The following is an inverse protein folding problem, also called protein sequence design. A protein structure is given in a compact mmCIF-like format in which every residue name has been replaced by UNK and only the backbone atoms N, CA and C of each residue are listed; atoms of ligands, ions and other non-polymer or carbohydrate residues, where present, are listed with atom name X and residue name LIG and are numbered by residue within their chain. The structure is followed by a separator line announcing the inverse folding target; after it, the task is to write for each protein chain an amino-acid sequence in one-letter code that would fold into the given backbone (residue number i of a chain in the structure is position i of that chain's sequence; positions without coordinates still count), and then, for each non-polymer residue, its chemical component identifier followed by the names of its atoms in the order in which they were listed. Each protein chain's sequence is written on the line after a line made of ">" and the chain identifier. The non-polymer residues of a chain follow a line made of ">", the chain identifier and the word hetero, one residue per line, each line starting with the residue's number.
data_IF_573876384622
#
_entry.id   IF_573876384622
#
_cell.length_a   1.000
_cell.length_b   1.000
_cell.length_c   1.000
_cell.angle_alpha   90.00
_cell.angle_beta   90.00
_cell.angle_gamma   90.00
#
_symmetry.space_group_name_H-M   'P 1'
#
loop_
_entity.id
_entity.type
_entity.pdbx_description
1 polymer ?
#
# COMPACT_ATOMS: atom_id res chain seq x y z
N UNK A 1 12.56 -5.12 16.93
CA UNK A 1 11.50 -5.01 15.66
C UNK A 1 12.29 -4.58 14.59
N UNK A 2 12.38 -5.12 13.85
CA UNK A 2 12.96 -4.83 12.38
C UNK A 2 11.83 -3.42 11.58
N UNK A 3 12.70 -2.70 10.81
CA UNK A 3 12.24 -1.96 9.89
C UNK A 3 10.96 -2.45 9.47
N UNK A 4 11.18 -3.03 8.43
CA UNK A 4 9.53 -3.78 7.79
C UNK A 4 8.42 -4.89 8.26
N UNK A 5 8.97 -5.46 9.46
CA UNK A 5 8.14 -5.61 10.57
C UNK A 5 7.43 -4.27 10.73
N UNK A 6 8.20 -3.52 11.49
CA UNK A 6 6.83 -1.91 11.73
C UNK A 6 6.22 -1.79 10.65
N UNK A 7 6.78 -1.39 9.20
CA UNK A 7 6.50 -0.79 8.14
C UNK A 7 5.21 -1.66 8.06
N UNK A 8 5.17 -2.76 8.22
CA UNK A 8 3.91 -3.94 7.56
C UNK A 8 3.11 -3.79 8.53
N UNK A 9 3.03 -3.75 9.76
CA UNK A 9 2.54 -3.55 10.13
C UNK A 9 1.10 -2.60 10.09
N UNK A 10 1.46 -1.21 9.45
CA UNK A 10 0.93 0.00 8.93
C UNK A 10 0.66 -0.17 7.57
N UNK A 11 0.90 -1.19 6.92
CA UNK A 11 0.81 -1.62 5.23
C UNK A 11 -0.43 -0.67 4.88
N UNK A 12 -1.56 -0.38 5.41
CA UNK A 12 -2.70 -0.46 5.70
C UNK A 12 -2.99 1.43 4.82
N UNK A 13 -1.85 1.89 5.75
CA UNK A 13 -1.78 3.27 5.58
C UNK A 13 -0.61 3.86 4.52
N UNK A 14 -0.34 2.70 3.70
CA UNK A 14 0.61 2.76 2.99
C UNK A 14 0.50 2.71 1.39
N UNK A 15 -0.08 3.63 0.99
CA UNK A 15 -0.82 2.98 -1.05
C UNK A 15 0.86 1.98 -1.47
N UNK A 16 0.60 1.14 -1.97
CA UNK A 16 1.09 0.33 -2.83
C UNK A 16 2.33 -0.14 -2.06
N UNK A 17 2.49 -0.76 -0.56
CA UNK A 17 3.33 -1.40 0.29
C UNK A 17 3.87 -2.04 -0.39
N UNK A 18 3.07 -3.29 -0.86
CA UNK A 18 4.05 -4.10 -1.40
C UNK A 18 4.53 -4.21 -2.39
N UNK A 19 4.84 -3.14 -3.54
CA UNK A 19 5.30 -2.71 -4.86
C UNK A 19 6.74 -2.11 -4.04
N UNK A 20 6.55 -1.41 -2.75
CA UNK A 20 7.70 -0.68 -2.33
C UNK A 20 8.82 -1.61 -1.51
N UNK A 21 7.85 -2.48 -0.95
CA UNK A 21 8.49 -3.47 -0.07
C UNK A 21 9.21 -4.49 -0.38
N UNK A 22 8.77 -4.72 -2.11
CA UNK A 22 9.30 -5.79 -2.56
C UNK A 22 10.81 -5.75 -2.75
N UNK A 23 11.13 -4.81 -3.21
CA UNK A 23 13.12 -4.60 -3.53
C UNK A 23 13.81 -4.80 -2.27
N UNK A 24 13.16 -4.60 -0.94
CA UNK A 24 13.57 -4.65 0.41
C UNK A 24 13.72 -5.94 1.30
N UNK A 25 12.38 -6.63 0.84
CA UNK A 25 12.39 -7.91 1.12
C UNK A 25 13.23 -8.90 0.45
N UNK A 26 13.16 -8.69 -0.57
CA UNK A 26 14.78 -9.48 -1.65
C UNK A 26 15.81 -9.26 -0.44
N UNK A 27 16.21 -8.48 0.13
CA UNK A 27 17.35 -8.20 0.34
C UNK A 27 17.32 -9.11 1.75
N UNK A 28 16.24 -9.16 2.61
CA UNK A 28 16.33 -10.38 3.70
C UNK A 28 16.44 -12.19 3.46
N UNK A 29 16.29 -11.99 1.74
CA UNK A 29 16.31 -13.71 1.53
C UNK A 29 18.35 -13.93 1.43
N UNK A 30 18.68 -14.92 2.52
CA UNK A 30 20.30 -15.75 2.61
C UNK A 30 20.36 -15.89 1.38
N UNK A 31 20.21 -16.20 0.31
CA UNK A 31 20.92 -16.00 -1.29
C UNK A 31 21.07 -14.93 -1.59
N UNK A 32 20.52 -13.53 -1.39
CA UNK A 32 21.02 -12.60 -2.23
C UNK A 32 21.62 -11.32 -0.93
N UNK A 33 22.87 -10.74 -1.61
CA UNK A 33 23.89 -10.03 -1.07
C UNK A 33 23.24 -8.99 -0.52
N UNK A 34 23.38 -8.71 0.80
CA UNK A 34 22.97 -7.26 1.42
C UNK A 34 23.66 -6.05 0.62
N UNK A 35 22.78 -5.78 -0.28
CA UNK A 35 23.16 -4.16 -1.08
C UNK A 35 22.40 -3.33 -1.08
N UNK A 36 22.63 -2.23 -0.37
CA UNK A 36 21.71 -0.67 -0.37
C UNK A 36 21.50 -0.22 -1.91
N UNK A 37 21.35 -1.02 -2.87
CA UNK A 37 21.18 -0.04 -4.20
C UNK A 37 20.20 1.26 -4.09
N UNK A 38 20.12 2.34 -5.11
CA UNK A 38 20.00 3.21 -4.99
C UNK A 38 18.10 3.21 -5.44
N UNK A 39 17.51 1.79 -6.14
CA UNK A 39 16.06 1.53 -5.96
C UNK A 39 15.88 1.24 -4.49
N UNK A 40 16.45 0.52 -3.79
CA UNK A 40 16.25 0.20 -2.46
C UNK A 40 16.40 1.52 -1.66
N UNK A 41 17.20 2.17 -1.68
CA UNK A 41 17.19 3.42 -0.81
C UNK A 41 15.82 4.45 -1.09
N UNK A 42 15.66 3.99 -2.71
CA UNK A 42 14.15 5.35 -2.84
C UNK A 42 13.07 4.64 -2.16
N UNK A 43 13.15 3.15 -2.47
CA UNK A 43 11.75 2.60 -1.70
C UNK A 43 11.79 2.46 -0.38
N UNK A 44 12.86 2.63 0.29
CA UNK A 44 13.47 2.82 1.82
C UNK A 44 12.61 4.39 2.24
N UNK A 45 13.29 5.23 1.72
CA UNK A 45 12.60 6.80 1.70
C UNK A 45 11.34 7.00 1.30
N UNK A 46 10.61 6.43 0.35
CA UNK A 46 9.33 6.62 0.12
C UNK A 46 8.22 5.59 1.36
N UNK A 47 9.13 4.78 2.03
CA UNK A 47 8.19 3.97 2.86
C UNK A 47 8.22 4.83 4.60
N UNK A 48 9.70 5.66 4.58
CA UNK A 48 9.86 6.22 5.62
C UNK A 48 9.15 7.27 5.31
N UNK A 49 8.81 8.00 4.39
CA UNK A 49 8.01 9.35 4.24
C UNK A 49 6.63 9.12 4.11
N UNK A 50 6.20 8.07 3.32
CA UNK A 50 4.54 7.63 4.04
C UNK A 50 4.47 7.13 5.06
N UNK A 51 5.24 6.68 6.05
CA UNK A 51 5.11 6.58 7.35
C UNK A 51 4.68 7.86 8.42
N UNK A 52 5.53 8.76 8.24
CA UNK A 52 5.63 9.98 8.75
C UNK A 52 4.71 10.92 8.07
N UNK A 53 4.39 10.83 7.06
CA UNK A 53 3.16 11.75 6.49
C UNK A 53 1.98 11.25 6.30
N UNK A 54 1.63 10.26 6.79
CA UNK A 54 0.58 9.27 6.12
C UNK A 54 -0.76 10.05 7.14
N UNK A 55 -1.65 9.95 6.37
CA UNK A 55 -3.05 10.92 6.51
C UNK A 55 -3.42 10.05 8.12
N UNK A 56 -4.09 10.58 9.03
CA UNK A 56 -5.00 10.08 9.88
C UNK A 56 -6.15 9.02 9.18
N UNK A 57 -6.51 8.01 9.59
CA UNK A 57 -7.22 6.88 9.08
C UNK A 57 -8.18 8.14 9.68
N UNK A 58 -9.24 7.63 8.72
CA UNK A 58 -11.12 8.04 9.57
C UNK A 58 -11.30 6.91 10.04
N UNK A 59 -11.96 6.91 11.52
CA UNK A 59 -12.36 6.06 12.29
C UNK A 59 -13.59 5.01 11.72
N UNK A 60 -14.25 4.19 11.79
CA UNK A 60 -15.09 3.89 10.41
C UNK A 60 -16.57 3.85 10.84
N UNK A 61 -17.44 4.80 10.91
CA UNK A 61 -19.00 4.89 10.43
C UNK A 61 -19.47 3.34 9.60
N UNK A 62 -20.08 2.46 10.13
CA UNK A 62 -20.35 1.43 9.15
C UNK A 62 -21.70 1.56 8.51
N UNK A 63 -22.38 2.71 9.12
CA UNK A 63 -23.64 3.57 8.59
C UNK A 63 -23.34 4.56 7.05
N UNK A 64 -22.06 4.87 7.20
CA UNK A 64 -21.86 5.35 6.02
C UNK A 64 -21.39 4.71 4.62
N UNK A 65 -21.85 5.11 3.32
CA UNK A 65 -21.50 4.31 2.31
C UNK A 65 -20.32 4.67 1.88
N UNK A 66 -19.43 3.99 1.44
CA UNK A 66 -17.89 3.40 1.15
C UNK A 66 -17.75 3.42 -0.82
N UNK A 67 -16.99 3.51 -0.81
CA UNK A 67 -16.15 3.51 -2.58
C UNK A 67 -15.27 3.20 -2.33
N UNK A 68 -14.73 1.99 -3.47
CA UNK A 68 -14.08 0.65 -3.53
C UNK A 68 -13.26 1.07 -4.49
N UNK A 69 -12.05 1.64 -4.49
CA UNK A 69 -11.72 1.98 -6.01
C UNK A 69 -10.29 0.73 -6.40
N UNK A 70 -10.34 0.23 -7.22
CA UNK A 70 -9.40 -0.89 -7.90
C UNK A 70 -8.35 -0.13 -8.65
N UNK A 71 -7.12 -0.33 -8.81
CA UNK A 71 -6.28 -0.05 -9.59
C UNK A 71 -5.16 -0.96 -10.20
N UNK A 72 -4.61 -1.35 -10.76
CA UNK A 72 -3.35 -2.61 -11.46
C UNK A 72 -2.80 -2.22 -12.45
N UNK A 73 -1.42 -2.39 -12.03
CA UNK A 73 -0.41 -1.89 -13.02
C UNK A 73 0.76 -2.92 -12.77
N UNK A 74 0.28 -3.66 -14.01
CA UNK A 74 1.48 -4.47 -14.61
C UNK A 74 1.26 -6.11 -13.72
N UNK A 75 1.84 -6.92 -13.30
CA UNK A 75 1.53 -7.96 -11.90
C UNK A 75 0.87 -7.61 -10.63
N UNK A 76 0.64 -6.41 -10.44
CA UNK A 76 0.52 -5.77 -9.33
C UNK A 76 -0.91 -5.15 -9.47
N UNK A 77 -1.71 -5.47 -8.19
CA UNK A 77 -3.11 -4.78 -7.93
C UNK A 77 -2.82 -4.00 -6.75
N UNK A 78 -3.34 -2.75 -6.99
CA UNK A 78 -3.12 -1.84 -5.86
C UNK A 78 -4.90 -1.55 -5.19
N UNK A 79 -5.50 -1.22 -4.25
CA UNK A 79 -6.61 -1.05 -3.99
C UNK A 79 -7.09 -0.34 -3.06
N UNK A 80 -7.42 0.77 -2.82
CA UNK A 80 -8.11 1.61 -2.03
C UNK A 80 -9.13 1.58 -1.69
N UNK A 81 -9.85 1.48 -0.53
CA UNK A 81 -11.23 2.32 0.44
C UNK A 81 -11.40 3.29 0.80
N UNK A 82 -12.05 3.87 -0.18
CA UNK A 82 -12.42 5.42 0.18
C UNK A 82 -13.76 6.10 1.08
N UNK A 83 -13.71 6.60 1.60
CA UNK A 83 -14.84 6.84 2.84
C UNK A 83 -14.89 8.57 2.33
N UNK A 84 -16.33 8.94 1.83
CA UNK A 84 -16.77 10.42 2.11
C UNK A 84 -17.49 10.41 3.20
N UNK A 85 -17.24 11.48 4.49
CA UNK A 85 -17.92 11.99 5.37
C UNK A 85 -17.94 13.59 5.60
N UNK A 86 -19.01 13.88 5.85
CA UNK A 86 -18.80 15.37 6.55
C UNK A 86 -18.30 15.49 7.61
N UNK A 87 -17.35 16.39 8.35
CA UNK A 87 -16.49 16.79 9.16
C UNK A 87 -16.49 17.88 9.13
N UNK A 88 -17.19 19.18 10.36
CA UNK A 88 -16.96 20.69 10.07
C UNK A 88 -18.03 21.08 9.47
N UNK A 89 -19.06 20.54 8.88
CA UNK A 89 -19.99 20.75 7.78
C UNK A 89 -19.04 20.75 6.11
N UNK A 90 -17.95 20.17 6.01
CA UNK A 90 -17.15 20.26 5.40
C UNK A 90 -17.05 18.13 4.06
N UNK A 91 -17.66 18.04 3.34
CA UNK A 91 -17.48 16.82 2.85
C UNK A 91 -15.74 16.22 2.46
N UNK A 92 -15.38 15.76 3.73
CA UNK A 92 -14.26 15.37 3.35
C UNK A 92 -13.83 13.96 3.39
N UNK A 93 -13.59 13.87 2.09
CA UNK A 93 -13.07 12.29 1.55
C UNK A 93 -11.65 12.15 2.04
N UNK A 94 -11.74 10.19 2.89
CA UNK A 94 -9.81 10.21 2.28
C UNK A 94 -9.98 8.61 2.58
N UNK A 95 -8.89 8.71 2.17
CA UNK A 95 -8.33 6.97 1.96
C UNK A 95 -8.72 5.88 3.36
N UNK A 96 -9.92 5.41 3.77
CA UNK A 96 -10.11 4.73 4.78
C UNK A 96 -8.77 3.62 4.99
N UNK A 97 -8.54 2.87 4.02
CA UNK A 97 -7.65 1.60 3.67
C UNK A 97 -6.93 1.71 2.49
N UNK A 98 -5.65 1.35 2.61
CA UNK A 98 -5.26 0.69 1.18
C UNK A 98 -4.88 -0.34 1.49
N UNK A 99 -4.64 -1.55 -0.06
CA UNK A 99 -4.84 -2.58 0.45
C UNK A 99 -3.76 -3.09 -1.01
N UNK A 100 -2.98 -3.91 -1.18
CA UNK A 100 -2.19 -3.54 -1.70
C UNK A 100 -1.45 -5.63 -2.08
N UNK A 101 -1.57 -5.99 -3.02
CA UNK A 101 -1.03 -7.37 -3.05
C UNK A 101 -0.12 -7.29 -4.96
N UNK A 102 0.14 -8.48 -4.49
CA UNK A 102 1.12 -8.94 -6.25
C UNK A 102 -0.18 -10.00 -6.75
N UNK A 103 0.06 -10.14 -7.77
CA UNK A 103 -0.72 -11.07 -8.75
C UNK A 103 -0.37 -12.21 -8.72
N UNK A 104 -1.30 -13.39 -8.62
CA UNK A 104 -0.40 -14.57 -8.70
C UNK A 104 -0.07 -14.70 -9.80
N UNK A 105 1.00 -15.95 -10.15
CA UNK A 105 1.39 -16.43 -11.76
C UNK A 105 0.36 -16.82 -12.56
N UNK A 106 -1.05 -17.81 -12.11
CA UNK A 106 -2.04 -18.08 -12.27
C UNK A 106 -3.33 -17.14 -13.07
N UNK A 107 -2.76 -15.60 -12.34
CA UNK A 107 -3.70 -14.43 -12.01
C UNK A 107 -3.20 -13.71 -13.44
N UNK A 108 -1.95 -13.58 -12.96
CA UNK A 108 -1.56 -13.13 -14.37
C UNK A 108 -1.54 -13.31 -15.77
N UNK A 109 -2.20 -14.87 -15.77
CA UNK A 109 -2.71 -15.06 -17.32
C UNK A 109 -3.62 -14.95 -17.94
N UNK A 110 -4.31 -13.98 -16.79
CA UNK A 110 -5.80 -13.67 -17.48
C UNK A 110 -5.60 -12.19 -18.21
N UNK A 111 -6.17 -12.30 -19.94
CA UNK A 111 -6.35 -10.55 -20.18
C UNK A 111 -6.93 -9.48 -19.39
N UNK A 112 -6.33 -8.60 -19.45
CA UNK A 112 -6.75 -7.23 -18.68
C UNK A 112 -7.82 -6.37 -19.22
N UNK A 113 -8.46 -7.22 -20.08
CA UNK A 113 -9.83 -6.66 -20.70
C UNK A 113 -10.64 -8.03 -21.25
N UNK A 114 -11.95 -7.81 -20.92
CA UNK A 114 -12.97 -8.76 -21.01
C UNK A 114 -13.52 -7.52 -21.45
#
# INVERSE_FOLDING_TARGET
>A
MSFLGFASHHRKHLKYFEILAKSLYRICDQQTLFKMTQERIKAYEKIRKALTEAPLMLNPDWNIPSKFYIDAFGDQLGEALLKFQIIDDKPTGGPFCYISRQVEPTEAKWSAYA
#
